data_IF_739733449187
#
_entry.id   IF_739733449187
#
_cell.length_a   1.000
_cell.length_b   1.000
_cell.length_c   1.000
_cell.angle_alpha   90.00
_cell.angle_beta   90.00
_cell.angle_gamma   90.00
#
_symmetry.space_group_name_H-M   'P 1'
#
loop_
_entity.id
_entity.type
_entity.pdbx_description
1 polymer ?
#
# COMPACT_ATOMS: atom_id res chain seq x y z
N UNK A 1 -16.59 8.01 8.67
CA UNK A 1 -15.19 7.35 7.48
C UNK A 1 -14.02 7.74 8.00
N UNK A 2 -13.19 5.91 7.80
CA UNK A 2 -11.67 6.04 8.12
C UNK A 2 -10.57 6.97 6.88
N UNK A 3 -11.03 6.82 5.36
CA UNK A 3 -10.18 7.19 4.77
C UNK A 3 -11.02 8.83 4.35
N UNK A 4 -9.35 9.31 3.98
CA UNK A 4 -9.35 10.62 3.09
C UNK A 4 -10.34 11.17 2.35
N UNK A 5 -11.11 12.69 2.55
CA UNK A 5 -11.89 13.11 1.81
C UNK A 5 -12.92 12.20 1.35
N UNK A 6 -13.37 12.22 0.10
CA UNK A 6 -14.73 11.29 -0.05
C UNK A 6 -14.30 9.66 -0.99
N UNK A 7 -13.32 9.61 -0.66
CA UNK A 7 -12.87 8.68 -1.61
C UNK A 7 -13.54 6.97 -1.38
N UNK A 8 -13.90 6.70 0.33
CA UNK A 8 -14.54 5.92 0.69
C UNK A 8 -15.63 5.74 0.05
N UNK A 9 -16.43 6.84 -0.08
CA UNK A 9 -18.02 7.17 -0.77
C UNK A 9 -17.88 6.57 -1.98
N UNK A 10 -16.97 7.14 -2.54
CA UNK A 10 -16.89 6.79 -3.93
C UNK A 10 -16.57 5.43 -4.42
N UNK A 11 -15.67 4.77 -3.67
CA UNK A 11 -15.61 3.38 -3.81
C UNK A 11 -16.61 2.62 -3.66
N UNK A 12 -17.61 2.97 -2.59
CA UNK A 12 -18.55 1.95 -2.17
C UNK A 12 -19.72 2.31 -3.48
N UNK A 13 -19.83 3.38 -3.54
CA UNK A 13 -21.36 3.58 -4.67
C UNK A 13 -20.77 3.19 -5.80
N UNK A 14 -19.72 3.10 -6.48
CA UNK A 14 -18.91 2.91 -8.03
C UNK A 14 -18.52 1.30 -8.04
N UNK A 15 -18.04 0.83 -6.97
CA UNK A 15 -17.50 -0.13 -6.97
C UNK A 15 -15.87 -0.66 -7.64
N UNK A 16 -15.41 0.64 -7.72
CA UNK A 16 -14.11 0.98 -8.58
C UNK A 16 -12.83 0.53 -8.07
N UNK A 17 -12.07 -0.42 -8.42
CA UNK A 17 -11.00 -0.94 -8.24
C UNK A 17 -9.68 -0.34 -8.00
N UNK A 18 -9.19 0.19 -6.50
CA UNK A 18 -7.74 0.54 -6.71
C UNK A 18 -6.88 -0.82 -6.97
N UNK A 19 -5.92 -0.11 -7.05
CA UNK A 19 -4.39 -1.12 -8.07
C UNK A 19 -3.35 -1.05 -6.95
N UNK A 20 -2.75 -1.85 -6.50
CA UNK A 20 -1.24 -1.49 -6.35
C UNK A 20 -0.80 -0.54 -5.21
N UNK A 21 0.17 0.66 -6.10
CA UNK A 21 0.21 1.63 -5.80
C UNK A 21 -0.91 2.52 -5.16
N UNK A 22 -2.42 2.86 -5.67
CA UNK A 22 -3.16 3.77 -5.31
C UNK A 22 -3.59 2.99 -4.16
N UNK A 23 -3.22 1.73 -3.68
CA UNK A 23 -3.69 1.37 -2.33
C UNK A 23 -2.75 1.72 -0.88
N UNK A 24 -1.86 2.29 -1.40
CA UNK A 24 -1.60 2.82 -0.20
C UNK A 24 -1.11 4.43 -0.18
N UNK A 25 -1.68 5.06 -1.35
CA UNK A 25 -1.92 6.56 -1.58
C UNK A 25 -3.28 6.51 -1.21
N UNK A 26 -4.40 5.92 -1.39
CA UNK A 26 -5.63 5.84 -0.50
C UNK A 26 -5.56 6.10 0.80
N UNK A 27 -4.55 5.62 1.91
CA UNK A 27 -4.08 5.09 2.89
C UNK A 27 -4.78 3.48 3.02
N UNK A 28 -5.21 2.80 2.40
CA UNK A 28 -5.36 1.72 2.61
C UNK A 28 -4.03 0.31 2.94
N UNK A 29 -3.28 0.49 2.22
CA UNK A 29 -1.84 -0.44 2.39
C UNK A 29 -1.01 0.76 2.98
N UNK A 30 0.00 0.07 3.94
CA UNK A 30 1.21 0.70 4.73
C UNK A 30 1.97 0.65 3.93
N UNK A 31 2.60 -0.54 3.02
CA UNK A 31 3.75 -0.30 2.16
C UNK A 31 3.44 -1.02 1.15
N UNK A 32 4.24 -0.79 -0.22
CA UNK A 32 3.87 -1.70 -1.44
C UNK A 32 5.63 -1.69 -1.89
N UNK A 33 4.96 -3.37 -1.92
CA UNK A 33 6.53 -4.07 -2.50
C UNK A 33 6.35 -4.88 -4.19
N UNK A 34 7.59 -4.66 -4.31
CA UNK A 34 6.81 -5.21 -6.04
C UNK A 34 6.96 -6.54 -5.99
N UNK A 35 6.26 -7.37 -7.11
CA UNK A 35 6.12 -8.68 -7.00
C UNK A 35 7.46 -9.79 -6.99
N UNK A 36 8.56 -9.40 -7.13
CA UNK A 36 9.64 -10.06 -8.01
C UNK A 36 10.24 -9.79 -6.60
N UNK A 37 10.34 -9.45 -5.67
CA UNK A 37 10.65 -8.73 -4.67
C UNK A 37 10.07 -9.65 -2.89
N UNK A 38 8.97 -9.75 -3.32
CA UNK A 38 8.07 -10.51 -2.53
C UNK A 38 8.00 -11.58 -1.59
N UNK A 39 9.00 -12.90 -2.88
CA UNK A 39 9.48 -14.15 -2.05
C UNK A 39 10.50 -14.03 -1.66
N UNK A 40 11.75 -12.89 -1.61
CA UNK A 40 12.88 -12.73 -0.96
C UNK A 40 11.93 -11.79 0.63
N UNK A 41 11.31 -10.75 0.19
CA UNK A 41 10.50 -10.31 1.97
C UNK A 41 10.13 -11.50 2.62
N UNK A 42 9.32 -12.88 2.05
CA UNK A 42 8.82 -13.61 2.76
C UNK A 42 9.61 -14.55 3.38
N UNK A 43 11.00 -15.10 2.83
CA UNK A 43 11.60 -15.90 3.26
C UNK A 43 12.40 -14.95 4.59
N UNK A 44 12.66 -13.47 4.57
CA UNK A 44 13.63 -12.88 5.51
C UNK A 44 12.29 -12.94 6.48
N UNK A 45 11.12 -12.62 6.78
CA UNK A 45 10.08 -13.01 7.67
C UNK A 45 10.25 -14.33 8.58
N UNK A 46 9.97 -15.22 7.71
CA UNK A 46 9.94 -16.35 8.22
C UNK A 46 11.43 -17.05 8.84
N UNK A 47 12.89 -16.09 8.53
CA UNK A 47 13.58 -15.99 8.94
C UNK A 47 13.94 -15.47 10.27
N UNK A 48 13.10 -14.74 10.38
CA UNK A 48 13.66 -13.80 11.68
C UNK A 48 12.31 -14.67 13.12
N UNK A 49 13.63 -14.81 14.11
CA UNK A 49 13.16 -15.84 15.29
C UNK A 49 12.54 -15.37 16.51
N UNK A 50 12.16 -13.81 16.62
CA UNK A 50 11.84 -13.04 17.75
C UNK A 50 11.10 -12.68 17.00
N UNK A 51 9.53 -11.97 17.41
CA UNK A 51 8.10 -11.67 17.27
C UNK A 51 8.18 -10.05 17.64
N UNK A 52 9.63 -9.02 17.51
CA UNK A 52 9.50 -8.17 17.89
C UNK A 52 9.29 -6.91 16.47
N UNK A 53 8.41 -6.46 17.13
CA UNK A 53 7.36 -5.42 15.68
C UNK A 53 8.11 -4.45 15.18
N UNK A 54 9.28 -3.85 15.81
CA UNK A 54 10.53 -2.94 15.18
C UNK A 54 11.27 -3.41 13.99
N UNK A 55 11.28 -4.93 14.41
CA UNK A 55 12.35 -5.92 13.47
C UNK A 55 11.41 -6.24 12.47
N UNK A 56 9.91 -6.67 12.50
CA UNK A 56 9.53 -7.12 11.16
C UNK A 56 9.12 -5.80 10.56
N UNK A 57 9.15 -4.32 11.03
CA UNK A 57 8.92 -3.14 10.60
C UNK A 57 10.00 -2.77 9.49
N UNK A 58 11.08 -2.58 10.25
CA UNK A 58 12.73 -2.16 9.65
C UNK A 58 12.60 -3.14 8.36
N UNK A 59 12.69 -4.31 8.64
CA UNK A 59 12.68 -5.33 7.35
C UNK A 59 11.45 -5.43 6.24
N UNK A 60 10.34 -4.71 6.82
CA UNK A 60 8.99 -4.23 5.22
C UNK A 60 9.57 -3.65 4.58
N UNK A 61 10.32 -2.41 5.46
CA UNK A 61 10.70 -1.18 5.38
C UNK A 61 11.62 -1.45 3.92
N UNK A 62 12.71 -1.97 4.26
CA UNK A 62 13.60 -2.21 3.62
C UNK A 62 13.63 -2.96 1.82
N UNK A 63 12.13 -3.83 2.19
CA UNK A 63 11.68 -4.13 0.90
C UNK A 63 10.89 -2.66 -0.11
N UNK A 64 9.97 -2.21 0.79
CA UNK A 64 9.14 -1.26 0.49
C UNK A 64 10.13 -0.20 -0.64
N UNK A 65 9.36 0.14 -1.83
CA UNK A 65 9.75 1.03 -2.66
C UNK A 65 8.70 2.40 -2.85
N UNK A 66 9.44 3.19 -2.77
CA UNK A 66 8.63 4.93 -2.66
C UNK A 66 7.59 4.95 -4.27
N UNK A 67 6.50 5.17 -4.03
CA UNK A 67 5.39 5.28 -4.87
C UNK A 67 5.24 6.11 -5.74
N UNK A 68 5.23 6.35 -7.15
CA UNK A 68 5.42 7.38 -7.63
C UNK A 68 3.59 7.12 -7.94
N UNK A 69 2.53 7.92 -7.96
CA UNK A 69 1.59 7.42 -8.81
C UNK A 69 1.04 8.02 -10.12
N UNK A 70 0.67 6.83 -10.91
CA UNK A 70 0.39 7.50 -12.41
C UNK A 70 -0.61 8.31 -12.68
N UNK A 71 -0.69 9.46 -13.12
CA UNK A 71 -1.21 10.42 -14.00
C UNK A 71 -2.64 10.03 -14.47
N UNK A 72 -2.87 8.91 -14.35
CA UNK A 72 -4.78 8.14 -14.91
C UNK A 72 -5.10 7.74 -13.70
N UNK A 73 -4.57 7.34 -12.30
CA UNK A 73 -5.06 7.08 -11.20
C UNK A 73 -6.42 8.16 -11.06
N UNK A 74 -7.13 7.61 -10.62
CA UNK A 74 -8.57 7.41 -10.14
C UNK A 74 -8.53 9.16 -9.14
N UNK A 75 -7.35 8.62 -8.09
CA UNK A 75 -6.67 9.37 -6.98
C UNK A 75 -6.07 11.06 -7.63
N UNK A 76 -5.72 10.75 -8.69
CA UNK A 76 -5.64 11.95 -9.83
C UNK A 76 -6.49 13.10 -10.56
N UNK A 77 -7.58 12.02 -10.80
CA UNK A 77 -8.82 12.56 -11.70
C UNK A 77 -9.93 13.65 -10.86
N UNK A 78 -9.74 12.78 -9.75
CA UNK A 78 -10.62 13.45 -8.53
C UNK A 78 -10.46 13.93 -7.23
N UNK A 79 -10.22 15.67 -7.65
CA UNK A 79 -9.86 16.18 -6.49
C UNK A 79 -10.68 16.13 -5.65
N UNK A 80 -10.19 14.86 -4.64
CA UNK A 80 -10.76 14.10 -3.53
C UNK A 80 -10.15 14.04 -2.47
N UNK A 81 -8.35 14.53 -2.45
CA UNK A 81 -7.30 15.09 -1.66
C UNK A 81 -7.44 16.29 -1.32
#
# INVERSE_FOLDING_TARGET
PRLPGRIGEYLGLTGEKLRGKEVVAAGLATHFVPSQKLFQLEKRLLSIKSGDEDTVRSVINEFSTNITIDERSILNKSCII
#
